data_IF_527775156005
#
_entry.id   IF_527775156005
#
_cell.length_a   1.000
_cell.length_b   1.000
_cell.length_c   1.000
_cell.angle_alpha   90.00
_cell.angle_beta   90.00
_cell.angle_gamma   90.00
#
_symmetry.space_group_name_H-M   'P 1'
#
loop_
_entity.id
_entity.type
_entity.pdbx_description
1 polymer ?
#
# COMPACT_ATOMS: atom_id res chain seq x y z
N UNK A 1 -23.37 -34.74 -31.64
CA UNK A 1 -22.33 -33.33 -32.15
C UNK A 1 -23.56 -31.81 -31.91
N UNK A 2 -23.58 -31.60 -30.68
CA UNK A 2 -21.95 -30.73 -29.60
C UNK A 2 -22.65 -29.74 -28.93
N UNK A 3 -22.24 -30.25 -27.20
CA UNK A 3 -21.28 -29.58 -26.98
C UNK A 3 -21.90 -28.47 -25.86
N UNK A 4 -22.28 -29.13 -24.82
CA UNK A 4 -22.44 -28.15 -23.61
C UNK A 4 -21.44 -27.06 -23.10
N UNK A 5 -20.99 -25.76 -23.38
CA UNK A 5 -20.32 -25.00 -22.84
C UNK A 5 -20.70 -24.84 -21.46
N UNK A 6 -20.02 -25.92 -20.63
CA UNK A 6 -19.73 -25.52 -19.12
C UNK A 6 -18.60 -24.09 -18.78
N UNK A 7 -19.41 -22.88 -18.33
CA UNK A 7 -18.66 -21.94 -18.13
C UNK A 7 -18.19 -21.94 -16.93
N UNK A 8 -16.92 -21.86 -17.08
CA UNK A 8 -15.94 -21.97 -15.80
C UNK A 8 -16.30 -21.24 -14.29
N UNK A 9 -16.08 -22.24 -13.69
CA UNK A 9 -16.54 -21.21 -11.98
C UNK A 9 -15.16 -21.20 -11.92
N UNK A 10 -14.84 -19.56 -11.86
CA UNK A 10 -13.71 -19.02 -11.31
C UNK A 10 -14.01 -19.21 -9.53
N UNK A 11 -12.80 -20.16 -8.73
CA UNK A 11 -13.06 -19.45 -7.52
C UNK A 11 -11.78 -18.87 -7.40
N UNK A 12 -11.35 -17.95 -6.39
CA UNK A 12 -11.10 -16.70 -5.95
C UNK A 12 -9.46 -16.93 -5.54
N UNK A 13 -8.40 -16.13 -5.80
CA UNK A 13 -7.61 -15.87 -5.59
C UNK A 13 -7.76 -15.06 -4.15
N UNK A 14 -7.20 -15.23 -3.21
CA UNK A 14 -7.78 -14.42 -1.88
C UNK A 14 -6.50 -13.41 -1.70
N UNK A 15 -6.92 -12.03 -1.81
CA UNK A 15 -6.29 -11.43 -1.50
C UNK A 15 -6.23 -10.52 0.07
N UNK A 16 -5.27 -10.10 0.62
CA UNK A 16 -5.48 -9.45 1.92
C UNK A 16 -4.51 -8.47 1.71
N UNK A 17 -5.09 -7.09 2.06
CA UNK A 17 -4.51 -5.47 2.51
C UNK A 17 -3.94 -6.11 4.05
N UNK A 18 -2.72 -5.04 3.86
CA UNK A 18 -1.68 -4.95 5.31
C UNK A 18 -2.95 -4.46 6.27
N UNK A 19 -3.51 -5.24 7.05
CA UNK A 19 -4.86 -4.58 8.19
C UNK A 19 -3.58 -4.13 9.94
N UNK A 20 -2.02 -4.80 9.30
CA UNK A 20 -1.45 -4.81 10.61
C UNK A 20 -0.23 -4.13 10.76
N UNK A 21 0.00 -2.60 11.29
CA UNK A 21 0.40 -1.40 11.15
C UNK A 21 2.06 -2.14 11.53
N UNK A 22 2.56 -2.65 12.19
CA UNK A 22 3.84 -3.77 12.74
C UNK A 22 4.14 -4.52 11.33
N UNK A 23 3.00 -4.82 10.54
CA UNK A 23 4.21 -5.58 8.99
C UNK A 23 4.28 -4.34 7.88
N UNK A 24 3.97 -3.76 8.18
CA UNK A 24 3.89 -2.21 7.61
C UNK A 24 5.56 -1.41 7.92
N UNK A 25 5.59 -1.52 8.98
CA UNK A 25 7.05 -0.98 9.81
C UNK A 25 7.95 -2.21 9.09
N UNK A 26 7.53 -3.59 9.23
CA UNK A 26 8.62 -4.40 9.01
C UNK A 26 9.18 -4.54 7.18
N UNK A 27 8.29 -4.23 6.69
CA UNK A 27 8.80 -4.63 5.09
C UNK A 27 9.42 -2.77 4.23
N UNK A 28 8.72 -1.95 5.10
CA UNK A 28 9.03 -0.42 4.56
C UNK A 28 11.06 -0.76 4.74
N UNK A 29 11.67 -1.85 5.51
CA UNK A 29 12.94 -1.96 5.86
C UNK A 29 13.98 -2.80 5.18
N UNK A 30 13.04 -3.72 3.94
CA UNK A 30 13.92 -4.57 3.45
C UNK A 30 14.28 -4.11 2.27
N UNK A 31 15.24 -3.09 1.53
CA UNK A 31 15.83 -2.35 0.48
C UNK A 31 15.94 -3.50 -0.53
N UNK A 32 16.77 -5.03 0.16
CA UNK A 32 16.60 -6.10 -0.49
C UNK A 32 15.55 -6.80 -1.51
N UNK A 33 14.38 -6.25 -1.06
CA UNK A 33 13.33 -6.92 -2.03
C UNK A 33 13.12 -6.13 -2.79
N UNK A 34 13.80 -4.84 -3.65
CA UNK A 34 14.06 -4.44 -4.65
C UNK A 34 14.72 -5.02 -5.97
N UNK A 35 15.66 -5.87 -5.15
CA UNK A 35 16.67 -7.24 -6.38
C UNK A 35 15.73 -8.01 -6.87
N UNK A 36 15.20 -8.43 -7.60
CA UNK A 36 14.61 -9.60 -8.38
C UNK A 36 15.11 -10.81 -7.77
N UNK A 37 16.39 -10.99 -7.96
CA UNK A 37 17.38 -11.97 -7.05
C UNK A 37 17.65 -12.42 -5.33
N UNK A 38 17.04 -11.32 -5.17
CA UNK A 38 17.37 -11.52 -3.67
C UNK A 38 15.57 -11.88 -3.18
N UNK A 39 14.41 -11.46 -3.86
CA UNK A 39 13.07 -12.56 -4.26
C UNK A 39 12.91 -12.96 -4.56
N UNK A 40 13.75 -13.90 -5.32
CA UNK A 40 13.62 -14.98 -5.95
C UNK A 40 14.54 -16.12 -4.87
N UNK A 41 15.75 -16.01 -3.86
CA UNK A 41 15.84 -16.78 -2.70
C UNK A 41 15.06 -17.19 -1.37
N UNK A 42 13.97 -15.79 -1.53
CA UNK A 42 13.17 -16.20 -0.40
C UNK A 42 12.49 -17.67 -0.77
N UNK A 43 11.93 -17.97 -1.61
CA UNK A 43 11.46 -19.07 -2.32
C UNK A 43 12.13 -20.73 -2.12
N UNK A 44 13.14 -20.84 -1.37
CA UNK A 44 13.71 -21.74 -1.04
C UNK A 44 13.16 -23.16 -0.72
N UNK A 45 11.42 -22.86 0.20
CA UNK A 45 10.64 -23.43 0.27
C UNK A 45 9.68 -23.51 -0.20
N UNK A 46 9.31 -23.29 -1.21
CA UNK A 46 8.22 -23.00 -2.25
C UNK A 46 7.74 -24.26 -2.73
N UNK A 47 6.46 -24.96 -2.38
CA UNK A 47 5.83 -26.01 -3.22
C UNK A 47 6.23 -26.44 -4.54
N UNK A 48 6.98 -27.88 -4.31
CA UNK A 48 7.39 -28.41 -5.40
C UNK A 48 6.46 -28.60 -6.71
N UNK A 49 5.05 -28.23 -6.09
CA UNK A 49 3.45 -28.79 -6.81
C UNK A 49 3.20 -27.70 -6.90
N UNK A 50 3.85 -26.34 -6.39
CA UNK A 50 2.90 -25.28 -6.64
C UNK A 50 2.22 -25.00 -8.20
N UNK A 51 1.19 -24.07 -8.07
CA UNK A 51 1.14 -24.45 -9.82
C UNK A 51 1.82 -22.96 -10.43
N UNK A 52 2.39 -22.15 -9.94
CA UNK A 52 2.75 -21.08 -10.47
C UNK A 52 4.29 -21.40 -9.72
N UNK A 53 5.23 -20.61 -10.34
CA UNK A 53 7.25 -20.94 -11.00
C UNK A 53 7.41 -19.39 -9.96
N UNK A 54 8.42 -20.13 -8.89
CA UNK A 54 9.04 -19.15 -7.88
C UNK A 54 9.96 -17.87 -8.82
N UNK A 55 9.98 -18.48 -10.14
CA UNK A 55 10.77 -17.52 -11.09
C UNK A 55 9.46 -16.20 -11.60
N UNK A 56 8.35 -16.48 -11.91
CA UNK A 56 7.26 -15.50 -12.33
C UNK A 56 7.04 -14.82 -11.38
N UNK A 57 7.01 -15.74 -9.94
CA UNK A 57 6.23 -14.69 -8.79
C UNK A 57 7.20 -13.66 -8.41
N UNK A 58 8.76 -14.16 -8.55
CA UNK A 58 10.00 -12.71 -8.46
C UNK A 58 9.82 -12.27 -9.32
N UNK A 59 9.83 -12.36 -10.33
CA UNK A 59 9.67 -11.40 -11.40
C UNK A 59 8.69 -10.27 -11.57
N UNK A 60 7.39 -10.60 -10.99
CA UNK A 60 6.25 -10.13 -11.03
C UNK A 60 6.19 -9.48 -9.65
N UNK A 61 7.12 -9.60 -9.28
CA UNK A 61 7.86 -8.45 -8.17
C UNK A 61 6.98 -8.94 -6.70
N UNK A 62 6.57 -10.48 -6.26
CA UNK A 62 6.84 -10.83 -5.56
C UNK A 62 7.82 -11.92 -4.69
N UNK A 63 8.05 -11.83 -3.32
CA UNK A 63 8.95 -12.41 -2.57
C UNK A 63 7.75 -13.66 -1.85
N UNK A 64 8.78 -14.83 -0.99
CA UNK A 64 7.80 -15.09 -0.37
C UNK A 64 7.93 -15.19 1.14
N UNK A 65 6.47 -15.19 1.60
CA UNK A 65 6.74 -14.85 3.04
C UNK A 65 6.70 -16.80 3.95
N UNK A 66 6.06 -17.51 3.36
CA UNK A 66 5.81 -18.52 4.04
C UNK A 66 4.48 -18.86 5.05
N UNK A 67 3.85 -19.74 5.78
CA UNK A 67 4.21 -21.09 5.03
C UNK A 67 2.89 -21.15 4.76
N UNK A 68 2.96 -21.82 3.46
CA UNK A 68 1.68 -22.00 2.29
C UNK A 68 2.49 -21.42 1.06
N UNK A 69 1.35 -20.70 0.22
CA UNK A 69 1.81 -20.30 -1.10
C UNK A 69 1.55 -18.84 -0.92
N UNK A 70 1.77 -18.08 -0.01
CA UNK A 70 1.40 -16.75 0.84
C UNK A 70 3.20 -15.75 -0.42
N UNK A 71 2.54 -15.08 -0.99
CA UNK A 71 3.43 -14.04 -1.40
C UNK A 71 2.99 -12.48 -1.09
N UNK A 72 4.48 -11.72 -1.24
CA UNK A 72 3.87 -10.47 -0.62
C UNK A 72 4.77 -9.40 -2.15
N UNK A 73 3.93 -7.99 -2.30
CA UNK A 73 5.02 -7.62 -3.24
C UNK A 73 5.80 -6.66 -2.77
N UNK A 74 7.41 -6.34 -3.80
CA UNK A 74 7.96 -5.42 -2.45
C UNK A 74 8.08 -3.98 -3.00
N UNK A 75 6.42 -3.79 -3.85
CA UNK A 75 6.45 -2.40 -4.29
C UNK A 75 5.15 -1.71 -3.30
N UNK A 76 3.95 -2.64 -3.41
CA UNK A 76 2.62 -2.26 -3.03
C UNK A 76 2.34 -2.97 -1.54
N UNK A 77 3.20 -4.15 -1.15
CA UNK A 77 3.28 -4.54 0.22
C UNK A 77 2.03 -5.27 -0.18
N UNK A 78 1.17 -5.87 -1.19
CA UNK A 78 -0.29 -6.56 -1.17
C UNK A 78 0.50 -7.81 -1.12
N UNK A 79 -0.46 -8.85 -0.23
CA UNK A 79 -0.76 -10.36 -0.48
C UNK A 79 -1.48 -10.99 -1.43
N UNK A 80 -0.69 -12.03 -1.80
CA UNK A 80 -1.41 -13.21 -2.95
C UNK A 80 -1.46 -14.39 -1.78
N UNK A 81 -2.09 -15.20 -2.41
CA UNK A 81 -1.98 -16.81 -1.98
C UNK A 81 -3.28 -17.35 -2.61
N UNK A 82 -3.17 -18.64 -2.17
CA UNK A 82 -4.50 -19.55 -3.06
C UNK A 82 -4.24 -19.59 -4.36
N UNK A 83 -2.89 -19.97 -5.24
CA UNK A 83 -2.55 -19.97 -6.24
C UNK A 83 -3.06 -21.51 -6.97
N UNK A 84 -3.57 -20.76 -8.65
CA UNK A 84 -4.53 -22.05 -9.22
C UNK A 84 -3.64 -22.65 -10.38
N UNK A 85 -3.50 -23.51 -11.08
CA UNK A 85 -3.40 -23.84 -12.37
C UNK A 85 -3.30 -22.88 -13.57
N UNK A 86 -2.08 -22.16 -14.16
CA UNK A 86 -2.71 -21.33 -14.92
C UNK A 86 -2.43 -19.96 -14.76
N UNK A 87 -2.63 -19.33 -13.39
CA UNK A 87 -2.60 -18.53 -13.00
C UNK A 87 -1.35 -17.37 -13.45
N UNK A 88 -1.45 -16.29 -14.01
CA UNK A 88 -0.25 -15.48 -14.38
C UNK A 88 0.21 -14.05 -13.30
N UNK A 89 0.90 -14.31 -12.69
CA UNK A 89 1.73 -13.72 -11.31
C UNK A 89 1.36 -11.91 -11.56
N UNK A 90 2.39 -11.56 -12.24
CA UNK A 90 1.64 -10.29 -13.09
C UNK A 90 0.71 -9.82 -13.41
N UNK A 91 -0.94 -10.93 -14.13
CA UNK A 91 -2.02 -10.63 -14.41
C UNK A 91 -2.68 -10.74 -12.68
N UNK A 92 -2.42 -11.38 -11.49
CA UNK A 92 -3.21 -11.60 -10.73
C UNK A 92 -3.18 -10.23 -9.23
N UNK A 93 -1.22 -9.88 -9.87
CA UNK A 93 -1.16 -8.60 -9.03
C UNK A 93 -1.79 -7.83 -9.78
N UNK A 94 -1.99 -7.40 -11.29
CA UNK A 94 -2.97 -6.31 -11.54
C UNK A 94 -4.00 -6.35 -11.36
N UNK A 95 -4.73 -7.04 -11.50
CA UNK A 95 -6.29 -7.43 -10.84
C UNK A 95 -6.35 -7.21 -9.71
N UNK A 96 -5.82 -7.62 -8.47
CA UNK A 96 -6.45 -7.62 -7.08
C UNK A 96 -5.42 -6.09 -6.59
N UNK A 97 -4.25 -5.48 -6.74
CA UNK A 97 -3.83 -4.70 -6.78
C UNK A 97 -3.19 -3.31 -7.95
N UNK A 98 -4.09 -3.05 -9.00
CA UNK A 98 -3.85 -2.41 -9.94
C UNK A 98 -3.45 -0.98 -9.82
N UNK A 99 -3.11 -0.76 -8.28
CA UNK A 99 -2.50 0.78 -8.22
C UNK A 99 -0.94 0.67 -7.82
N UNK A 100 -0.24 -0.55 -8.42
CA UNK A 100 0.77 -1.23 -7.73
C UNK A 100 1.45 -0.36 -8.31
N UNK A 101 2.55 0.79 -7.84
CA UNK A 101 3.52 1.79 -8.92
C UNK A 101 4.58 0.52 -9.65
N UNK A 102 4.67 -0.57 -9.47
CA UNK A 102 5.84 -0.90 -10.13
C UNK A 102 4.80 -2.01 -11.21
N UNK A 103 3.49 -2.91 -11.45
CA UNK A 103 3.06 -3.46 -12.10
C UNK A 103 2.32 -2.03 -12.73
N UNK A 104 2.53 -1.27 -13.04
CA UNK A 104 2.13 -0.08 -13.37
C UNK A 104 3.29 0.82 -14.57
N UNK A 105 4.26 -0.07 -14.23
CA UNK A 105 5.68 0.30 -14.78
C UNK A 105 6.64 1.56 -14.47
N UNK A 106 6.01 2.01 -13.54
CA UNK A 106 7.07 3.23 -12.98
C UNK A 106 8.45 3.12 -12.48
N UNK A 107 9.34 3.74 -11.98
CA UNK A 107 10.75 3.77 -11.95
C UNK A 107 10.65 3.61 -10.36
N UNK A 108 10.23 2.34 -9.78
CA UNK A 108 10.16 2.04 -8.15
C UNK A 108 11.37 1.42 -7.28
N UNK A 109 12.89 1.42 -8.05
CA UNK A 109 14.25 0.90 -7.55
C UNK A 109 14.13 -0.66 -8.01
N UNK A 110 13.46 -0.73 -8.88
CA UNK A 110 13.20 -2.68 -9.20
C UNK A 110 14.62 -2.94 -9.67
N UNK A 111 15.33 -3.80 -9.43
CA UNK A 111 16.41 -4.25 -10.00
C UNK A 111 15.99 -5.68 -10.89
N UNK A 112 16.32 -5.83 -12.31
CA UNK A 112 16.01 -7.16 -12.23
C UNK A 112 17.14 -8.72 -12.47
N UNK A 113 16.83 -9.84 -12.70
CA UNK A 113 18.15 -10.51 -12.93
C UNK A 113 18.66 -10.04 -14.44
N UNK A 114 19.46 -9.73 -14.33
CA UNK A 114 20.06 -9.73 -15.45
C UNK A 114 20.44 -11.21 -15.70
N UNK A 115 20.08 -11.23 -17.46
CA UNK A 115 20.11 -12.43 -18.27
C UNK A 115 21.56 -12.23 -18.64
N UNK A 116 22.63 -13.18 -18.55
CA UNK A 116 24.13 -13.39 -19.10
C UNK A 116 23.93 -14.15 -20.09
N UNK A 117 24.28 -13.46 -21.27
CA UNK A 117 25.11 -13.16 -22.14
C UNK A 117 24.68 -13.36 -24.02
N UNK A 118 25.66 -12.72 -24.18
CA UNK A 118 25.70 -12.40 -26.15
C UNK A 118 24.65 -12.10 -26.69
N UNK A 119 24.24 -11.16 -27.77
CA UNK A 119 25.36 -10.83 -28.86
C UNK A 119 25.51 -9.42 -29.15
N UNK A 120 26.61 -8.85 -29.02
CA UNK A 120 27.12 -7.58 -29.53
C UNK A 120 26.57 -7.21 -31.18
N UNK A 121 26.26 -6.08 -31.35
CA UNK A 121 25.59 -5.76 -32.71
C UNK A 121 25.55 -3.95 -32.42
N UNK A 122 26.53 -3.67 -33.01
CA UNK A 122 26.56 -1.89 -33.40
C UNK A 122 26.04 -0.61 -32.97
N UNK A 123 26.77 0.61 -32.63
CA UNK A 123 26.07 1.19 -32.91
C UNK A 123 25.64 2.08 -33.71
N UNK A 124 24.21 1.98 -34.01
CA UNK A 124 23.23 2.86 -34.83
C UNK A 124 21.97 2.67 -34.73
N UNK A 125 21.21 2.79 -33.31
CA UNK A 125 19.59 3.16 -33.49
C UNK A 125 19.33 3.95 -32.38
N UNK A 126 19.57 5.52 -32.90
CA UNK A 126 19.24 6.71 -31.73
C UNK A 126 17.77 6.81 -32.93
N UNK A 127 17.58 6.71 -33.85
CA UNK A 127 16.95 7.17 -35.02
C UNK A 127 15.55 6.52 -35.57
N UNK A 128 15.21 5.42 -34.71
CA UNK A 128 13.61 4.89 -34.53
C UNK A 128 12.57 4.45 -33.39
N UNK A 129 13.20 5.37 -32.17
CA UNK A 129 11.86 6.20 -31.49
C UNK A 129 11.17 7.05 -31.48
N UNK A 130 10.83 7.76 -33.20
CA UNK A 130 9.75 8.32 -33.44
C UNK A 130 9.03 7.80 -34.40
N UNK A 131 7.74 7.63 -34.51
CA UNK A 131 6.84 7.37 -35.57
C UNK A 131 6.55 5.87 -35.90
N UNK A 132 5.69 4.90 -35.26
CA UNK A 132 4.25 5.30 -35.52
C UNK A 132 3.49 4.11 -34.83
N UNK A 133 2.66 4.15 -34.18
CA UNK A 133 1.25 4.60 -34.47
C UNK A 133 0.41 6.03 -33.25
N UNK A 134 -0.25 6.47 -33.90
CA UNK A 134 -0.97 7.09 -33.47
C UNK A 134 -2.25 6.30 -34.03
N UNK A 135 -3.57 6.47 -33.42
CA UNK A 135 -4.77 5.29 -32.76
C UNK A 135 -4.96 4.28 -32.40
N UNK A 136 -4.25 4.35 -30.93
CA UNK A 136 -5.46 3.84 -29.92
C UNK A 136 -6.41 4.62 -29.58
N UNK A 137 -7.72 4.90 -30.11
CA UNK A 137 -8.96 5.50 -29.89
C UNK A 137 -9.17 5.19 -28.73
N UNK A 138 -8.73 5.23 -27.45
CA UNK A 138 -9.30 4.64 -26.36
C UNK A 138 -9.67 5.76 -25.59
N UNK A 139 -11.26 5.75 -25.60
CA UNK A 139 -12.20 6.83 -25.42
C UNK A 139 -11.45 8.18 -24.14
N UNK A 140 -11.65 9.43 -24.58
CA UNK A 140 -11.09 10.17 -23.45
C UNK A 140 -11.99 10.12 -22.19
N UNK A 141 -11.58 9.92 -21.23
CA UNK A 141 -11.70 10.03 -19.82
C UNK A 141 -13.41 10.09 -19.34
N UNK A 142 -13.65 8.96 -18.62
CA UNK A 142 -15.12 9.02 -18.28
C UNK A 142 -14.93 9.34 -17.21
N UNK A 143 -15.68 10.34 -16.67
CA UNK A 143 -16.28 10.04 -15.18
C UNK A 143 -16.20 8.45 -14.80
N UNK A 144 -16.56 7.98 -13.46
CA UNK A 144 -16.66 6.52 -13.08
C UNK A 144 -17.93 6.53 -12.74
N UNK A 145 -18.52 7.64 -12.17
CA UNK A 145 -20.31 7.92 -12.01
C UNK A 145 -20.38 9.14 -12.93
N UNK A 146 -20.75 9.00 -13.79
CA UNK A 146 -21.47 9.96 -14.93
C UNK A 146 -22.07 10.93 -14.49
N UNK A 147 -23.09 10.22 -13.63
CA UNK A 147 -24.47 10.84 -13.04
C UNK A 147 -23.90 11.88 -11.79
N UNK A 148 -23.14 11.29 -11.28
CA UNK A 148 -22.66 12.59 -10.30
C UNK A 148 -21.46 13.48 -10.76
N UNK A 149 -21.44 13.90 -12.48
CA UNK A 149 -20.83 14.99 -12.76
C UNK A 149 -20.86 16.04 -12.40
N UNK A 150 -22.59 16.33 -12.59
CA UNK A 150 -22.73 17.52 -11.42
C UNK A 150 -23.12 17.82 -10.11
N UNK A 151 -22.27 18.90 -9.91
CA UNK A 151 -21.76 19.11 -8.40
C UNK A 151 -22.88 19.42 -7.67
N UNK A 152 -24.68 19.87 -8.15
CA UNK A 152 -25.56 19.40 -7.25
C UNK A 152 -26.28 18.06 -7.09
N UNK A 153 -25.54 17.32 -8.19
CA UNK A 153 -26.68 15.54 -7.56
C UNK A 153 -25.15 15.54 -6.96
N UNK A 154 -24.08 15.68 -6.49
CA UNK A 154 -23.08 15.17 -5.69
C UNK A 154 -24.19 15.71 -4.42
N UNK A 155 -24.18 16.93 -4.31
CA UNK A 155 -24.55 17.47 -2.99
C UNK A 155 -25.85 17.13 -2.37
N UNK A 156 -27.00 16.62 -3.71
CA UNK A 156 -28.17 16.17 -3.23
C UNK A 156 -27.63 14.74 -1.98
N UNK A 157 -26.75 13.72 -2.04
CA UNK A 157 -26.66 13.01 -1.60
C UNK A 157 -25.82 13.08 -0.11
N UNK A 158 -25.66 13.68 0.24
CA UNK A 158 -25.59 14.42 1.76
C UNK A 158 -26.81 14.73 2.77
N UNK A 159 -27.66 14.05 2.38
CA UNK A 159 -28.88 13.99 3.10
C UNK A 159 -29.05 13.93 4.46
N UNK A 160 -27.94 13.30 4.48
CA UNK A 160 -27.64 12.43 6.09
C UNK A 160 -26.89 12.53 6.65
N UNK A 161 -25.78 13.34 6.04
CA UNK A 161 -24.29 13.32 5.96
C UNK A 161 -24.09 13.46 7.93
N UNK A 162 -23.60 12.99 8.11
CA UNK A 162 -23.25 13.38 10.04
C UNK A 162 -23.40 14.65 10.50
N UNK A 163 -23.63 14.93 11.43
CA UNK A 163 -23.56 16.34 12.49
C UNK A 163 -22.62 16.76 13.03
N UNK A 164 -22.02 15.92 13.40
CA UNK A 164 -20.30 15.34 13.94
C UNK A 164 -19.34 16.05 13.06
N UNK A 165 -19.76 15.54 12.01
CA UNK A 165 -18.29 15.65 10.55
C UNK A 165 -18.03 17.54 10.90
N UNK A 166 -16.61 17.18 10.93
CA UNK A 166 -16.53 18.80 11.10
C UNK A 166 -16.36 19.87 9.46
N UNK A 167 -16.37 18.68 8.58
CA UNK A 167 -16.29 19.44 7.55
C UNK A 167 -17.78 19.39 6.53
N UNK A 168 -17.69 20.39 6.09
CA UNK A 168 -18.96 20.98 5.01
C UNK A 168 -19.26 20.22 3.68
N UNK A 169 -20.60 19.49 3.56
CA UNK A 169 -20.64 19.04 2.33
C UNK A 169 -20.31 19.73 0.87
N UNK A 170 -20.85 21.34 0.96
CA UNK A 170 -20.41 21.92 0.12
C UNK A 170 -19.30 21.69 -0.62
N UNK A 171 -18.06 21.76 0.30
CA UNK A 171 -16.52 21.51 -0.24
C UNK A 171 -16.36 20.45 -0.66
N UNK A 172 -16.92 19.12 -0.05
CA UNK A 172 -16.62 18.11 -0.62
C UNK A 172 -17.31 17.83 -2.16
N UNK A 173 -18.53 18.37 -2.45
CA UNK A 173 -18.89 18.54 -3.48
C UNK A 173 -18.11 19.06 -3.90
N UNK A 174 -17.38 20.26 -4.20
CA UNK A 174 -17.21 20.92 -4.67
C UNK A 174 -15.37 20.14 -5.41
N UNK A 175 -15.01 19.49 -4.37
CA UNK A 175 -14.11 18.68 -4.40
C UNK A 175 -14.07 17.33 -5.45
N UNK A 176 -15.01 17.22 -5.79
CA UNK A 176 -15.52 16.24 -6.12
C UNK A 176 -16.54 14.89 -6.08
N UNK A 177 -16.52 15.07 -4.36
CA UNK A 177 -16.89 13.86 -3.85
C UNK A 177 -18.79 13.60 -3.21
N UNK A 178 -18.79 13.08 -3.67
CA UNK A 178 -20.80 12.43 -2.96
C UNK A 178 -20.61 11.57 -2.15
N UNK A 179 -21.44 11.33 -0.92
CA UNK A 179 -21.75 10.91 -0.11
C UNK A 179 -22.07 9.26 -0.01
N UNK A 180 -21.33 8.25 0.67
CA UNK A 180 -21.29 7.17 0.27
C UNK A 180 -22.86 6.48 1.08
N UNK A 181 -23.46 7.60 2.08
CA UNK A 181 -24.67 6.97 2.86
C UNK A 181 -24.34 5.97 4.49
N UNK A 182 -23.05 6.13 4.44
CA UNK A 182 -22.58 5.57 5.56
C UNK A 182 -21.44 6.00 6.54
N UNK A 183 -21.09 6.47 7.84
CA UNK A 183 -19.91 7.37 8.23
C UNK A 183 -19.87 8.73 7.92
N UNK A 184 -18.72 9.22 7.32
CA UNK A 184 -18.31 10.34 7.01
C UNK A 184 -17.68 9.99 5.65
N UNK A 185 -17.74 8.86 5.13
CA UNK A 185 -17.26 8.21 3.71
C UNK A 185 -17.75 9.14 2.98
N UNK A 186 -16.92 9.36 1.94
CA UNK A 186 -17.20 9.85 0.21
C UNK A 186 -16.11 9.40 -0.99
N UNK A 187 -16.72 9.40 -2.08
CA UNK A 187 -16.19 9.28 -2.93
C UNK A 187 -16.19 10.12 -3.93
N UNK A 188 -15.35 10.52 -4.47
CA UNK A 188 -14.99 10.89 -6.05
C UNK A 188 -15.73 10.25 -7.02
N UNK A 189 -16.64 11.31 -8.23
CA UNK A 189 -17.18 10.86 -9.20
C UNK A 189 -16.59 10.48 -10.17
N UNK A 190 -15.30 11.01 -10.26
CA UNK A 190 -13.99 10.70 -11.70
C UNK A 190 -13.31 9.54 -11.70
N UNK A 191 -13.07 9.29 -10.68
CA UNK A 191 -11.69 8.46 -9.78
C UNK A 191 -11.71 7.28 -9.34
N UNK A 192 -13.45 7.27 -8.37
CA UNK A 192 -13.62 6.37 -7.75
C UNK A 192 -12.92 6.47 -6.40
N UNK A 193 -11.89 7.31 -6.40
CA UNK A 193 -11.46 7.42 -4.96
C UNK A 193 -12.19 7.73 -3.75
N UNK A 194 -11.90 7.28 -2.73
CA UNK A 194 -12.97 6.69 -1.64
C UNK A 194 -11.95 7.50 -0.18
N UNK A 195 -12.34 8.53 0.33
CA UNK A 195 -12.16 9.06 1.87
C UNK A 195 -12.92 9.20 2.59
N UNK A 196 -12.80 9.23 4.11
CA UNK A 196 -13.15 8.85 5.34
C UNK A 196 -12.55 9.53 6.54
N UNK A 197 -12.94 9.85 7.99
CA UNK A 197 -12.43 10.42 8.94
C UNK A 197 -11.98 11.58 8.86
N UNK A 198 -12.76 12.31 8.27
CA UNK A 198 -12.46 13.92 7.88
C UNK A 198 -12.46 14.64 9.33
N UNK A 199 -11.28 14.92 9.77
CA UNK A 199 -11.05 15.78 10.91
C UNK A 199 -11.20 17.17 10.83
N UNK A 200 -11.52 18.45 11.81
CA UNK A 200 -11.23 19.53 11.71
C UNK A 200 -10.16 20.32 11.40
N UNK A 201 -10.18 20.57 9.92
CA UNK A 201 -9.04 21.65 9.35
C UNK A 201 -8.85 20.83 8.14
N UNK A 202 -9.15 19.79 7.98
CA UNK A 202 -9.37 19.04 6.48
C UNK A 202 -9.86 20.08 5.23
N UNK A 203 -8.96 19.68 4.53
CA UNK A 203 -8.97 20.27 3.05
C UNK A 203 -9.86 19.42 1.58
N UNK A 204 -10.65 19.40 1.42
CA UNK A 204 -10.95 18.02 0.69
C UNK A 204 -10.58 18.25 -0.98
N UNK A 205 -9.84 19.13 -1.46
CA UNK A 205 -8.34 19.21 -2.17
C UNK A 205 -7.73 18.54 -2.36
N UNK A 206 -7.05 18.99 -0.75
CA UNK A 206 -5.63 18.40 -0.80
C UNK A 206 -5.26 17.24 -0.32
N UNK A 207 -6.53 16.56 0.21
CA UNK A 207 -7.03 15.14 0.66
C UNK A 207 -6.79 14.91 -0.79
N UNK A 208 -7.67 14.79 -1.33
CA UNK A 208 -7.61 14.55 -2.89
C UNK A 208 -6.35 13.96 -3.94
N UNK A 209 -5.78 15.22 -3.49
CA UNK A 209 -4.32 15.54 -4.05
C UNK A 209 -3.55 14.47 -3.56
N UNK A 210 -2.93 13.80 -2.37
CA UNK A 210 -2.72 13.63 -1.50
C UNK A 210 -3.06 12.18 -1.93
N UNK A 211 -4.01 11.58 -2.26
CA UNK A 211 -4.27 10.24 -2.05
C UNK A 211 -4.72 9.77 -3.39
N UNK A 212 -4.81 10.69 -4.24
CA UNK A 212 -5.53 10.28 -6.16
C UNK A 212 -5.13 11.01 -6.79
N UNK A 213 -3.63 11.63 -6.81
CA UNK A 213 -3.08 12.82 -7.88
C UNK A 213 -2.86 12.08 -9.21
N UNK A 214 -3.68 11.23 -9.69
CA UNK A 214 -4.02 10.91 -10.96
C UNK A 214 -5.63 10.86 -11.49
N UNK A 215 -6.74 11.73 -10.56
CA UNK A 215 -7.47 11.62 -10.97
C UNK A 215 -7.48 12.89 -11.92
N UNK A 216 -7.95 12.89 -12.86
CA UNK A 216 -8.23 13.43 -14.45
C UNK A 216 -8.90 14.98 -14.12
N UNK A 217 -10.35 14.89 -13.00
CA UNK A 217 -10.77 15.20 -12.66
C UNK A 217 -10.22 16.86 -11.85
N UNK A 218 -9.42 15.85 -11.11
CA UNK A 218 -8.73 16.77 -9.89
C UNK A 218 -7.47 17.30 -10.48
N UNK A 219 -6.76 17.29 -11.66
CA UNK A 219 -5.68 17.44 -13.06
C UNK A 219 -6.48 18.53 -13.84
N UNK A 220 -7.81 18.13 -14.46
CA UNK A 220 -8.52 19.64 -14.76
C UNK A 220 -9.03 20.60 -14.12
N UNK A 221 -8.96 20.39 -13.47
CA UNK A 221 -9.59 21.65 -11.89
C UNK A 221 -8.95 22.58 -11.32
N UNK A 222 -7.80 21.22 -10.89
CA UNK A 222 -6.56 22.22 -9.86
C UNK A 222 -5.59 22.37 -10.63
N UNK A 223 -4.96 21.82 -11.86
CA UNK A 223 -3.74 21.77 -12.37
C UNK A 223 -2.65 20.66 -11.29
N UNK A 224 -1.59 20.51 -12.35
CA UNK A 224 -0.67 19.61 -12.25
C UNK A 224 0.53 19.82 -11.34
N UNK A 225 1.02 21.29 -11.25
CA UNK A 225 1.75 21.81 -10.19
C UNK A 225 0.94 21.67 -8.94
N UNK A 226 -0.22 22.13 -8.78
CA UNK A 226 -1.11 22.26 -7.22
C UNK A 226 -0.88 20.43 -6.52
N UNK A 227 -0.90 19.51 -7.52
CA UNK A 227 -0.96 18.33 -6.77
C UNK A 227 0.45 17.97 -6.93
N UNK A 228 1.45 18.32 -7.36
CA UNK A 228 3.04 18.29 -7.04
C UNK A 228 3.20 18.55 -5.85
N UNK A 229 3.10 19.86 -5.40
CA UNK A 229 3.06 20.66 -4.55
C UNK A 229 2.52 20.01 -3.19
N UNK A 230 1.51 19.42 -3.32
CA UNK A 230 0.74 18.63 -2.42
C UNK A 230 1.68 17.09 -2.00
N UNK A 231 1.54 16.40 -3.25
CA UNK A 231 2.73 15.15 -2.69
C UNK A 231 3.74 15.22 -2.21
N UNK A 232 4.87 16.64 -2.72
CA UNK A 232 6.08 17.15 -2.05
C UNK A 232 5.47 17.43 -1.12
N UNK A 233 4.95 18.17 0.11
CA UNK A 233 5.11 18.70 1.09
C UNK A 233 4.25 17.28 1.86
N UNK A 234 3.57 16.87 1.23
CA UNK A 234 3.26 15.32 2.03
C UNK A 234 4.33 14.19 2.48
N UNK A 235 5.06 13.71 1.55
CA UNK A 235 6.00 13.46 1.31
C UNK A 235 7.80 13.88 1.63
N UNK A 236 7.94 15.18 1.28
CA UNK A 236 8.89 15.54 2.31
C UNK A 236 9.05 15.87 3.68
N UNK A 237 8.34 16.10 4.44
CA UNK A 237 7.47 16.19 5.47
C UNK A 237 8.16 14.49 6.28
N UNK A 238 7.63 13.23 6.07
CA UNK A 238 8.21 12.29 6.34
C UNK A 238 9.63 12.16 5.97
N UNK A 239 10.50 13.10 5.02
CA UNK A 239 12.05 12.93 4.44
C UNK A 239 12.67 14.37 5.73
N UNK A 240 12.14 15.21 6.34
CA UNK A 240 12.34 16.38 6.43
C UNK A 240 12.84 16.38 8.01
N UNK A 241 11.73 15.04 8.74
CA UNK A 241 12.35 14.34 10.27
C UNK A 241 13.96 13.80 9.92
N UNK A 242 14.01 13.35 8.53
CA UNK A 242 15.65 13.04 8.64
C UNK A 242 16.57 14.14 8.20
N UNK A 243 17.07 14.93 8.79
CA UNK A 243 17.60 15.86 9.33
C UNK A 243 19.07 15.38 8.90
N UNK A 244 20.16 15.47 8.22
CA UNK A 244 21.48 14.96 8.29
C UNK A 244 21.69 16.19 8.93
N UNK A 245 21.90 16.15 10.26
CA UNK A 245 22.32 16.82 11.11
C UNK A 245 22.66 15.34 12.06
N UNK A 246 24.26 15.00 12.22
CA UNK A 246 24.53 14.20 12.48
C UNK A 246 24.35 14.02 13.92
N UNK A 247 23.20 13.60 14.36
CA UNK A 247 23.10 12.70 15.68
C UNK A 247 24.49 11.94 16.16
N UNK A 248 24.58 12.45 17.30
CA UNK A 248 26.63 11.86 17.59
C UNK A 248 25.91 10.43 17.91
N UNK A 249 27.23 9.60 17.77
CA UNK A 249 26.71 7.92 18.09
C UNK A 249 26.29 7.85 19.19
N UNK A 250 26.68 8.42 20.28
CA UNK A 250 25.57 8.75 21.69
C UNK A 250 24.03 8.85 21.24
N UNK A 251 23.56 9.95 20.74
CA UNK A 251 22.41 10.00 20.70
C UNK A 251 21.30 9.09 20.22
N UNK A 252 22.28 8.36 18.66
CA UNK A 252 21.69 7.36 17.91
C UNK A 252 21.55 5.85 19.09
N UNK A 253 22.11 6.11 19.99
CA UNK A 253 22.79 4.75 20.59
C UNK A 253 21.69 4.77 21.73
N UNK A 254 21.46 6.09 22.57
CA UNK A 254 20.55 6.94 23.50
C UNK A 254 18.97 6.64 22.85
N UNK A 255 18.67 6.71 21.49
CA UNK A 255 17.12 6.35 20.79
C UNK A 255 17.22 4.97 20.67
N UNK A 256 18.11 4.07 20.66
CA UNK A 256 17.67 2.88 20.38
C UNK A 256 17.72 2.30 21.43
N UNK A 257 18.58 2.32 22.69
CA UNK A 257 17.80 2.58 24.19
C UNK A 257 16.43 2.56 24.65
N UNK A 258 16.29 3.48 24.30
CA UNK A 258 14.64 4.36 24.70
C UNK A 258 13.93 3.38 24.00
N UNK A 259 14.09 3.39 22.82
CA UNK A 259 12.77 2.04 22.29
C UNK A 259 12.41 0.89 22.69
N UNK A 260 14.15 0.25 22.79
CA UNK A 260 13.87 -0.98 23.89
C UNK A 260 13.74 -0.82 25.27
N UNK A 261 13.21 0.32 25.82
CA UNK A 261 12.88 0.83 27.03
C UNK A 261 11.68 0.13 27.51
N UNK A 262 11.02 -0.23 28.89
CA UNK A 262 9.60 -0.21 29.11
C UNK A 262 9.39 0.92 29.33
N UNK A 263 7.83 0.86 28.64
CA UNK A 263 7.12 2.24 28.67
C UNK A 263 6.66 2.32 30.05
N UNK A 264 6.83 1.89 30.66
CA UNK A 264 6.20 1.62 31.90
C UNK A 264 6.90 2.26 33.16
N UNK A 265 8.10 1.17 33.60
CA UNK A 265 9.16 1.72 34.26
C UNK A 265 10.03 2.69 34.07
N UNK A 266 10.14 2.64 32.68
CA UNK A 266 11.61 3.27 31.87
C UNK A 266 12.89 3.01 32.14
N UNK A 267 12.90 1.48 32.97
CA UNK A 267 14.02 1.19 33.35
C UNK A 267 14.56 -0.26 32.59
N UNK A 268 13.93 -1.10 32.44
CA UNK A 268 14.10 -2.67 32.25
C UNK A 268 13.68 -2.65 30.54
N UNK A 269 14.16 -3.64 30.56
CA UNK A 269 14.09 -3.95 28.23
C UNK A 269 12.94 -4.24 28.19
N UNK A 270 12.12 -4.09 27.17
CA UNK A 270 10.84 -4.67 26.59
C UNK A 270 10.91 -6.20 27.12
N UNK A 271 10.15 -7.18 27.49
CA UNK A 271 10.47 -8.72 27.16
C UNK A 271 9.22 -9.08 27.18
N UNK A 272 8.42 -8.41 27.30
CA UNK A 272 6.72 -9.15 26.81
C UNK A 272 5.97 -8.33 25.99
N UNK A 273 4.99 -10.02 25.35
CA UNK A 273 4.31 -9.82 24.25
C UNK A 273 3.40 -9.96 24.77
N UNK A 274 1.67 -8.57 24.83
CA UNK A 274 0.79 -9.15 25.26
C UNK A 274 -0.30 -9.68 23.52
N UNK A 275 -1.28 -10.52 24.45
CA UNK A 275 -2.20 -11.26 23.43
C UNK A 275 -3.21 -11.21 23.99
N UNK A 276 -4.35 -10.65 22.38
CA UNK A 276 -4.19 -10.74 21.38
C UNK A 276 -3.51 -9.94 20.76
N UNK A 277 -3.07 -9.00 21.19
CA UNK A 277 -2.75 -7.73 20.65
C UNK A 277 -0.74 -7.34 19.95
N UNK A 278 -0.50 -8.39 20.34
CA UNK A 278 0.90 -8.69 19.85
C UNK A 278 1.93 -7.17 20.28
N UNK A 279 1.77 -6.28 20.70
CA UNK A 279 2.68 -5.37 21.27
C UNK A 279 3.61 -6.10 22.52
N UNK A 280 5.10 -5.64 22.13
CA UNK A 280 5.95 -5.87 23.10
C UNK A 280 6.59 -4.38 23.53
N UNK A 281 6.11 -3.97 24.50
CA UNK A 281 5.91 -2.45 25.41
C UNK A 281 6.32 -2.63 26.46
N UNK A 282 6.44 -3.55 27.78
CA UNK A 282 6.94 -3.71 28.58
C UNK A 282 7.94 -4.72 29.33
N UNK A 283 8.60 -4.45 29.84
CA UNK A 283 9.50 -5.65 30.76
C UNK A 283 8.72 -6.95 31.14
N UNK A 284 9.09 -7.28 31.89
CA UNK A 284 8.26 -8.99 32.66
C UNK A 284 7.73 -8.47 34.05
N UNK A 285 8.10 -6.83 34.79
CA UNK A 285 7.74 -6.90 36.23
C UNK A 285 6.58 -6.16 35.84
N UNK A 286 6.39 -4.87 34.91
CA UNK A 286 5.59 -4.71 34.58
C UNK A 286 3.94 -4.96 33.82
N UNK A 287 4.18 -5.74 33.13
CA UNK A 287 3.41 -6.90 32.73
C UNK A 287 2.43 -7.53 34.02
N UNK A 288 2.93 -7.98 34.85
CA UNK A 288 1.93 -8.24 35.44
C UNK A 288 0.93 -7.37 36.60
N UNK A 289 1.07 -6.07 36.14
CA UNK A 289 0.35 -5.41 36.88
C UNK A 289 -0.59 -4.49 35.77
N UNK A 290 -0.28 -4.93 34.61
CA UNK A 290 -1.44 -4.43 33.51
C UNK A 290 -2.41 -5.24 33.24
N UNK A 291 -3.83 -4.56 32.88
CA UNK A 291 -5.02 -5.31 32.17
C UNK A 291 -5.12 -4.76 31.06
N UNK A 292 -5.07 -4.00 30.47
CA UNK A 292 -4.17 -3.21 29.28
C UNK A 292 -3.29 -3.00 28.69
N UNK A 293 -3.37 -3.31 27.06
CA UNK A 293 -2.17 -2.64 26.61
C UNK A 293 -1.93 -1.55 26.53
N UNK A 294 -1.09 -0.71 26.92
CA UNK A 294 -0.55 0.46 26.91
C UNK A 294 -0.47 1.28 25.75
N UNK A 295 -0.02 0.49 24.43
CA UNK A 295 -0.08 0.71 23.10
C UNK A 295 -1.82 1.06 22.63
N UNK A 296 -2.26 -0.04 22.44
CA UNK A 296 -3.61 0.28 21.54
C UNK A 296 -4.72 -0.13 22.47
N UNK A 297 -4.68 0.23 24.04
CA UNK A 297 -5.82 0.25 24.58
C UNK A 297 -6.72 -1.63 25.04
N UNK A 298 -6.20 -2.31 24.42
CA UNK A 298 -6.50 -3.77 24.48
C UNK A 298 -6.83 -4.64 25.60
N UNK A 299 -7.63 -5.26 25.74
CA UNK A 299 -7.75 -6.23 26.53
C UNK A 299 -6.16 -7.00 27.06
N UNK A 300 -5.75 -7.20 28.15
CA UNK A 300 -4.85 -8.10 28.00
C UNK A 300 -5.32 -9.77 28.41
N UNK A 301 -5.24 -10.73 27.54
CA UNK A 301 -5.40 -12.09 27.42
C UNK A 301 -4.54 -13.32 28.19
N UNK A 302 -3.36 -12.61 27.76
CA UNK A 302 -2.07 -13.25 28.20
C UNK A 302 -0.88 -12.55 27.97
N UNK A 303 -0.30 -13.31 27.86
CA UNK A 303 1.81 -12.53 27.77
C UNK A 303 2.83 -13.66 27.59
N UNK A 304 3.59 -13.71 26.45
CA UNK A 304 4.45 -14.32 26.12
C UNK A 304 6.02 -13.13 26.00
N UNK A 305 7.08 -13.91 26.91
CA UNK A 305 8.16 -13.70 27.02
C UNK A 305 8.79 -13.73 25.91
N UNK A 306 9.71 -12.20 25.36
CA UNK A 306 10.27 -12.36 24.13
C UNK A 306 11.77 -12.32 24.48
N UNK A 307 12.63 -13.23 23.48
CA UNK A 307 14.12 -13.01 23.68
C UNK A 307 14.23 -12.46 22.71
N UNK A 308 15.32 -11.14 22.40
CA UNK A 308 16.06 -10.99 21.70
C UNK A 308 17.22 -11.11 21.74
N UNK A 309 17.76 -11.10 20.79
CA UNK A 309 18.94 -11.72 20.38
C UNK A 309 19.97 -10.61 19.46
#
# INVERSE_FOLDING_TARGET
MTGTEQKGKGKPICYTMMDDRQAMLHILEEPQMRREGERLRTFHNWPADAPVTSGDLAKAGFFFLGPGDKVQCFCCGGILRCWIQGDSPATEHKRHFPACSFILGRAVGNIPLQADSSDSVDGQLLSQLQRMTMDDQGTAGQAVYPEMEAEDSRLTTFHNWPTEASIQPDVLARAGFFYTGHGDNVKCFYCDGGLRNWEPGDDPWQEHAKWFPRCEFLIQTRGQEYISNIQDTHFHLDDTMVRPFENSPEELLRQLQEERTCKVCMDKLVSIVFIPCGHLVVCGDCAASLRHCPICRAVIRGSVRAFMS
#
